data_IF_839262896033
#
_entry.id   IF_839262896033
#
_cell.length_a   1.000
_cell.length_b   1.000
_cell.length_c   1.000
_cell.angle_alpha   90.00
_cell.angle_beta   90.00
_cell.angle_gamma   90.00
#
_symmetry.space_group_name_H-M   'P 1'
#
loop_
_entity.id
_entity.type
_entity.pdbx_description
1 polymer ?
#
# COMPACT_ATOMS: atom_id res chain seq x y z
N UNK A 1 29.34 23.78 81.31
CA UNK A 1 28.45 23.73 79.33
C UNK A 1 29.53 23.06 78.51
N UNK A 2 29.02 22.23 77.91
CA UNK A 2 29.66 21.45 76.89
C UNK A 2 29.21 21.32 75.66
N UNK A 3 28.91 21.60 74.73
CA UNK A 3 28.21 21.00 73.32
C UNK A 3 29.07 20.65 72.18
N UNK A 4 28.57 19.14 72.29
CA UNK A 4 29.61 18.91 70.75
C UNK A 4 28.53 18.97 69.65
N UNK A 5 28.88 19.35 68.61
CA UNK A 5 28.36 19.45 67.37
C UNK A 5 28.60 18.26 66.66
N UNK A 6 27.47 16.91 66.46
CA UNK A 6 27.87 16.10 65.55
C UNK A 6 27.48 16.20 64.07
N UNK A 7 28.63 15.74 63.02
CA UNK A 7 28.17 16.48 61.52
C UNK A 7 26.97 14.95 61.01
N UNK A 8 26.22 15.20 60.79
CA UNK A 8 25.67 14.43 59.82
C UNK A 8 25.66 14.33 58.15
N UNK A 9 26.60 13.24 58.19
CA UNK A 9 26.68 12.76 56.23
C UNK A 9 25.66 12.10 55.83
N UNK A 10 24.99 13.08 54.85
CA UNK A 10 23.80 12.34 53.98
C UNK A 10 24.84 11.73 52.92
N UNK A 11 24.62 10.13 52.80
CA UNK A 11 25.04 9.20 52.13
C UNK A 11 24.15 9.01 51.12
N UNK A 12 24.04 10.25 49.99
CA UNK A 12 23.09 10.03 49.37
C UNK A 12 23.39 8.46 47.93
N UNK A 13 22.64 6.93 48.22
CA UNK A 13 22.54 6.27 47.63
C UNK A 13 21.62 6.06 46.56
N UNK A 14 22.98 6.46 45.10
CA UNK A 14 21.70 6.38 43.79
C UNK A 14 21.48 5.02 43.49
N UNK A 15 19.77 4.72 43.26
CA UNK A 15 19.39 3.08 42.90
C UNK A 15 18.91 3.81 41.50
N UNK A 16 20.42 3.29 40.24
CA UNK A 16 19.68 3.13 39.11
C UNK A 16 19.39 1.84 38.98
N UNK A 17 17.97 1.89 38.64
CA UNK A 17 16.80 1.01 38.31
C UNK A 17 17.40 1.26 36.79
N UNK A 18 17.96 -0.20 36.33
CA UNK A 18 18.12 -0.78 35.27
C UNK A 18 16.94 -1.44 34.67
N UNK A 19 16.22 -1.01 33.86
CA UNK A 19 14.90 -1.20 33.29
C UNK A 19 15.44 -1.87 31.88
N UNK A 20 15.91 -3.37 31.86
CA UNK A 20 16.08 -4.34 30.78
C UNK A 20 15.16 -4.48 30.22
N UNK A 21 14.29 -3.60 29.06
CA UNK A 21 13.97 -4.07 28.10
C UNK A 21 14.34 -4.83 27.26
N UNK A 22 14.35 -6.31 27.28
CA UNK A 22 14.11 -7.28 26.53
C UNK A 22 13.46 -6.90 25.34
N UNK A 23 13.53 -6.61 24.09
CA UNK A 23 12.60 -6.39 23.24
C UNK A 23 12.18 -7.58 22.57
N UNK A 24 11.28 -7.90 22.61
CA UNK A 24 10.48 -9.24 22.13
C UNK A 24 11.16 -9.55 20.18
N UNK A 25 11.86 -10.59 20.11
CA UNK A 25 12.06 -10.76 18.37
C UNK A 25 10.79 -10.40 18.13
N UNK A 26 10.39 -10.32 16.90
CA UNK A 26 9.16 -9.75 16.12
C UNK A 26 8.38 -11.25 16.24
N UNK A 27 7.78 -11.59 17.36
CA UNK A 27 6.50 -12.61 16.82
C UNK A 27 6.02 -11.75 15.74
N UNK A 28 5.66 -13.61 14.83
CA UNK A 28 4.59 -13.25 13.62
C UNK A 28 3.36 -12.63 14.26
N UNK A 29 3.21 -11.57 12.95
CA UNK A 29 1.98 -10.99 13.56
C UNK A 29 1.28 -12.18 13.78
N UNK A 30 -0.21 -12.20 14.44
CA UNK A 30 -1.09 -12.99 14.08
C UNK A 30 -2.08 -12.65 13.65
N UNK A 31 -1.81 -13.35 12.44
CA UNK A 31 -2.84 -12.95 10.72
C UNK A 31 -3.59 -14.09 11.50
N UNK A 32 -3.87 -14.74 12.29
CA UNK A 32 -4.61 -15.87 12.52
C UNK A 32 -5.97 -14.99 13.25
N UNK A 33 -5.74 -13.88 14.00
CA UNK A 33 -7.06 -13.11 14.93
C UNK A 33 -8.49 -12.55 13.86
N UNK A 34 -7.85 -12.11 12.65
CA UNK A 34 -8.41 -11.33 11.76
C UNK A 34 -9.46 -12.15 11.02
N UNK A 35 -9.43 -13.45 10.76
CA UNK A 35 -10.22 -14.23 9.68
C UNK A 35 -11.53 -14.86 10.51
N UNK A 36 -11.84 -14.61 12.32
CA UNK A 36 -11.99 -14.91 13.32
C UNK A 36 -13.71 -13.68 13.50
N UNK A 37 -12.79 -12.26 13.15
CA UNK A 37 -13.48 -11.19 12.97
C UNK A 37 -15.06 -10.99 12.21
N UNK A 38 -15.61 -10.52 12.96
CA UNK A 38 -16.93 -9.92 11.96
C UNK A 38 -16.51 -9.06 10.81
N UNK A 39 -16.55 -8.53 10.06
CA UNK A 39 -16.07 -7.61 8.72
C UNK A 39 -16.31 -6.25 9.53
N UNK A 40 -17.66 -5.94 10.48
CA UNK A 40 -18.14 -4.81 10.69
C UNK A 40 -16.76 -4.23 12.09
N UNK A 41 -16.10 -5.14 13.08
CA UNK A 41 -14.80 -5.08 13.90
C UNK A 41 -13.49 -5.07 12.31
N UNK A 42 -13.94 -5.84 11.78
CA UNK A 42 -12.49 -5.35 10.75
C UNK A 42 -12.20 -4.02 10.60
N UNK A 43 -13.74 -3.10 9.97
CA UNK A 43 -13.36 -1.75 9.84
C UNK A 43 -13.30 -0.71 10.88
N UNK A 44 -13.92 -1.24 12.25
CA UNK A 44 -13.48 -0.55 13.15
C UNK A 44 -11.75 -0.57 13.58
N UNK A 45 -11.70 -1.82 13.66
CA UNK A 45 -10.47 -2.10 14.28
C UNK A 45 -9.19 -1.56 13.14
N UNK A 46 -9.13 -1.25 11.80
CA UNK A 46 -8.61 -0.78 10.26
C UNK A 46 -8.03 0.86 11.07
N UNK A 47 -9.19 1.41 11.05
CA UNK A 47 -9.64 2.68 11.71
C UNK A 47 -8.72 3.20 12.70
N UNK A 48 -8.74 2.15 13.58
CA UNK A 48 -7.85 3.02 15.15
C UNK A 48 -6.64 2.18 15.26
N UNK A 49 -5.97 1.04 14.43
CA UNK A 49 -4.77 0.41 14.65
C UNK A 49 -3.78 1.42 14.13
N UNK A 50 -2.23 1.60 14.58
CA UNK A 50 -1.45 1.93 14.15
C UNK A 50 -0.12 1.08 13.90
N UNK A 51 -0.16 -0.08 13.78
CA UNK A 51 0.80 -1.35 13.12
C UNK A 51 0.09 -1.04 12.05
N UNK A 52 1.56 -1.08 11.24
CA UNK A 52 1.48 -1.35 9.57
C UNK A 52 1.11 -3.05 9.36
N UNK A 53 1.83 -3.88 9.73
CA UNK A 53 1.34 -5.02 9.52
C UNK A 53 -0.05 -5.70 10.09
N UNK A 54 -0.27 -5.30 10.93
CA UNK A 54 -2.00 -5.47 11.25
C UNK A 54 -2.78 -4.57 10.27
N UNK A 55 -2.36 -3.69 10.09
CA UNK A 55 -3.53 -2.85 8.51
C UNK A 55 -3.01 -3.80 7.35
N UNK A 56 -1.95 -4.24 7.02
CA UNK A 56 -1.87 -5.21 5.99
C UNK A 56 -2.28 -6.66 6.11
N UNK A 57 -2.72 -6.71 7.27
CA UNK A 57 -3.47 -8.35 7.74
C UNK A 57 -5.07 -8.20 7.78
N UNK A 58 -5.69 -6.69 8.15
CA UNK A 58 -6.70 -6.43 8.22
C UNK A 58 -7.81 -6.06 6.80
N UNK A 59 -6.61 -5.32 6.16
CA UNK A 59 -7.32 -4.71 4.62
C UNK A 59 -7.38 -6.20 3.79
N UNK A 60 -6.12 -7.10 3.43
CA UNK A 60 -5.71 -7.99 2.88
C UNK A 60 -7.31 -9.20 3.44
N UNK A 61 -8.06 -9.35 5.16
CA UNK A 61 -9.01 -10.08 5.12
C UNK A 61 -10.49 -9.32 4.32
N UNK A 62 -10.56 -8.02 4.99
CA UNK A 62 -11.44 -7.14 3.99
C UNK A 62 -11.73 -7.19 2.40
N UNK A 63 -10.08 -7.36 1.57
CA UNK A 63 -10.42 -7.60 -0.14
C UNK A 63 -10.95 -8.76 -0.22
N UNK A 64 -10.25 -9.77 0.84
CA UNK A 64 -10.89 -11.32 0.54
C UNK A 64 -12.39 -11.66 0.80
N UNK A 65 -12.95 -11.20 1.58
CA UNK A 65 -14.31 -10.97 1.78
C UNK A 65 -15.23 -10.49 0.75
N UNK A 66 -14.42 -9.34 -0.04
CA UNK A 66 -15.37 -8.62 -1.04
C UNK A 66 -16.09 -7.05 -0.43
N UNK A 67 -15.55 -6.80 0.65
CA UNK A 67 -15.26 -5.68 1.61
C UNK A 67 -14.51 -4.54 1.23
N UNK A 68 -14.85 -4.01 0.10
CA UNK A 68 -13.26 -3.26 -0.48
C UNK A 68 -13.98 -1.59 0.29
N UNK A 69 -15.52 -1.22 0.35
CA UNK A 69 -15.68 -0.36 0.82
C UNK A 69 -16.62 -0.39 2.02
N UNK A 70 -16.40 0.80 3.07
CA UNK A 70 -17.59 0.88 4.18
C UNK A 70 -17.66 2.13 4.89
N UNK A 71 -18.47 2.65 4.03
CA UNK A 71 -18.86 4.26 4.24
C UNK A 71 -17.99 5.12 3.49
N UNK A 72 -17.26 6.31 4.40
CA UNK A 72 -16.11 6.97 3.59
C UNK A 72 -14.47 6.23 3.65
N UNK A 73 -14.65 4.87 4.67
CA UNK A 73 -13.69 3.91 4.40
C UNK A 73 -13.51 2.95 3.36
N UNK A 74 -12.09 2.72 3.24
CA UNK A 74 -12.11 1.44 1.82
C UNK A 74 -10.65 1.01 1.70
N UNK A 75 -10.44 -0.24 1.46
CA UNK A 75 -9.37 -1.08 1.37
C UNK A 75 -8.32 -0.64 0.40
N UNK A 76 -6.73 -0.05 1.36
CA UNK A 76 -6.41 0.76 0.69
C UNK A 76 -5.75 1.89 1.44
N UNK A 77 -6.78 2.82 1.94
CA UNK A 77 -6.82 4.01 2.18
C UNK A 77 -5.45 4.13 3.18
N UNK A 78 -4.90 3.35 3.50
CA UNK A 78 -3.71 3.38 4.70
C UNK A 78 -2.74 3.23 3.74
N UNK A 79 -2.64 2.22 2.93
CA UNK A 79 -1.62 1.04 2.35
C UNK A 79 -0.84 1.44 1.18
N UNK A 80 -2.34 1.85 -0.03
CA UNK A 80 -1.90 2.31 -1.24
C UNK A 80 -0.74 3.13 -1.24
N UNK A 81 -0.51 4.23 -0.40
CA UNK A 81 0.86 4.73 -0.78
C UNK A 81 2.15 4.30 -0.24
N UNK A 82 1.97 3.12 0.15
CA UNK A 82 3.20 2.19 0.20
C UNK A 82 3.78 1.54 -0.64
N UNK A 83 2.16 1.36 -1.76
CA UNK A 83 2.97 0.41 -2.98
C UNK A 83 3.72 0.64 -3.94
N UNK A 84 4.73 -0.39 -3.84
CA UNK A 84 5.98 -0.10 -5.01
C UNK A 84 7.14 0.65 -3.96
N UNK A 85 6.98 0.58 -3.19
CA UNK A 85 8.42 1.15 -2.09
C UNK A 85 9.18 -0.10 -1.41
N UNK A 86 10.09 -0.25 -1.50
CA UNK A 86 10.86 -1.55 -1.39
C UNK A 86 11.36 -1.38 -0.02
N UNK A 87 10.65 -1.70 0.94
CA UNK A 87 10.89 -1.17 2.28
C UNK A 87 11.56 -2.76 3.00
N UNK A 88 11.38 -3.93 2.38
CA UNK A 88 11.41 -4.82 2.96
C UNK A 88 12.82 -5.67 2.08
N UNK A 89 14.06 -5.65 2.62
CA UNK A 89 15.09 -6.45 1.75
C UNK A 89 14.60 -8.00 1.34
N UNK A 90 14.68 -8.32 0.34
CA UNK A 90 14.54 -10.20 -0.80
C UNK A 90 15.69 -10.50 -0.40
N UNK A 91 15.90 -11.65 -0.72
CA UNK A 91 16.89 -12.95 -0.73
C UNK A 91 16.35 -13.80 -1.35
N UNK A 92 16.72 -14.74 -2.23
CA UNK A 92 16.26 -15.66 -3.12
C UNK A 92 15.59 -16.80 -2.25
N UNK A 93 14.59 -16.78 -2.62
CA UNK A 93 13.80 -18.12 -1.59
C UNK A 93 14.26 -19.55 -1.75
N UNK A 94 14.57 -20.10 -0.70
CA UNK A 94 14.57 -22.04 -1.78
C UNK A 94 13.42 -22.65 -0.84
N UNK A 95 12.90 -22.25 -0.16
CA UNK A 95 11.42 -23.14 0.39
C UNK A 95 10.07 -22.83 -0.34
N UNK A 96 9.88 -24.04 -0.91
CA UNK A 96 8.46 -23.96 -1.29
C UNK A 96 7.88 -23.39 -2.43
N UNK A 97 8.02 -22.81 -3.80
CA UNK A 97 7.30 -22.26 -4.57
C UNK A 97 6.25 -22.14 -4.87
N UNK A 98 5.70 -20.72 -4.86
CA UNK A 98 4.51 -20.67 -4.58
C UNK A 98 4.09 -19.16 -5.39
N UNK A 99 3.40 -19.62 -6.67
CA UNK A 99 3.70 -18.60 -7.78
C UNK A 99 1.56 -17.87 -7.25
N UNK A 100 1.95 -16.60 -7.93
CA UNK A 100 0.53 -15.48 -7.90
C UNK A 100 -0.60 -16.07 -8.42
N UNK A 101 -0.45 -17.47 -9.13
CA UNK A 101 -1.61 -18.43 -9.92
C UNK A 101 -1.88 -19.48 -8.88
N UNK A 102 -1.37 -19.64 -7.72
CA UNK A 102 -1.82 -20.72 -6.89
C UNK A 102 -3.11 -20.20 -5.97
N UNK A 103 -3.45 -18.51 -6.11
CA UNK A 103 -4.52 -18.47 -5.01
C UNK A 103 -5.49 -17.93 -6.13
N UNK A 104 -6.93 -17.83 -5.48
CA UNK A 104 -8.08 -17.56 -6.39
C UNK A 104 -8.49 -16.35 -6.27
N UNK A 105 -7.61 -15.56 -5.04
CA UNK A 105 -7.15 -14.04 -5.71
C UNK A 105 -6.01 -13.58 -5.12
N UNK A 106 -5.45 -12.24 -5.62
CA UNK A 106 -4.37 -11.44 -4.47
C UNK A 106 -4.25 -11.44 -3.46
N UNK A 107 -5.90 -11.11 -2.85
CA UNK A 107 -6.29 -10.73 -1.06
C UNK A 107 -5.83 -12.10 -0.98
N UNK A 108 -6.05 -13.36 -1.22
CA UNK A 108 -5.96 -15.04 -0.52
C UNK A 108 -4.38 -15.09 -0.30
N UNK A 109 -3.74 -14.42 -1.90
CA UNK A 109 -2.35 -14.45 -1.56
C UNK A 109 -1.53 -13.44 -0.75
N UNK A 110 -2.17 -12.45 -0.13
CA UNK A 110 -1.24 -11.61 0.51
C UNK A 110 -1.80 -12.28 1.57
N UNK A 111 -2.58 -12.52 2.06
CA UNK A 111 -3.37 -13.37 3.68
C UNK A 111 -2.11 -14.88 4.00
N UNK A 112 -2.12 -15.87 2.74
CA UNK A 112 -0.98 -16.29 2.76
C UNK A 112 0.21 -15.73 3.21
N UNK A 113 0.75 -14.43 2.50
CA UNK A 113 1.81 -14.64 2.22
C UNK A 113 2.46 -13.64 4.00
N UNK A 114 0.87 -12.86 4.32
CA UNK A 114 1.41 -12.35 6.02
C UNK A 114 1.58 -13.43 7.11
N UNK A 115 0.68 -14.62 6.67
CA UNK A 115 0.46 -15.53 7.58
C UNK A 115 1.88 -16.65 7.40
N UNK A 116 2.88 -16.78 6.52
CA UNK A 116 4.27 -17.21 6.25
C UNK A 116 4.97 -16.64 6.68
N UNK A 117 4.62 -15.31 7.76
CA UNK A 117 6.23 -14.50 8.17
C UNK A 117 6.06 -13.03 7.25
N UNK A 118 5.09 -12.81 6.25
CA UNK A 118 5.56 -11.51 5.83
C UNK A 118 4.74 -10.41 6.65
N UNK A 119 5.12 -9.15 6.89
CA UNK A 119 6.19 -9.03 5.71
C UNK A 119 7.78 -9.25 5.64
N UNK A 120 7.69 -8.98 6.87
CA UNK A 120 9.23 -9.31 7.31
C UNK A 120 10.13 -10.69 6.03
N UNK A 121 9.40 -11.32 5.91
CA UNK A 121 10.20 -12.27 5.52
C UNK A 121 9.65 -13.11 4.39
N UNK A 122 9.66 -13.62 3.28
CA UNK A 122 9.32 -13.62 1.74
C UNK A 122 9.59 -15.20 1.72
N UNK A 123 9.58 -16.31 2.31
CA UNK A 123 9.90 -17.81 2.36
C UNK A 123 9.54 -18.18 0.90
N UNK A 124 8.38 -17.94 0.33
CA UNK A 124 7.62 -18.07 -0.69
C UNK A 124 7.78 -17.41 -2.25
N UNK A 125 8.60 -16.15 -2.26
CA UNK A 125 8.84 -15.48 -2.99
C UNK A 125 7.77 -14.32 -3.62
N UNK A 126 6.52 -14.52 -2.72
CA UNK A 126 5.34 -14.14 -3.32
C UNK A 126 5.65 -12.52 -3.41
N UNK A 127 6.49 -11.58 -2.88
CA UNK A 127 6.38 -10.35 -3.08
C UNK A 127 8.06 -9.68 -3.06
N UNK A 128 8.10 -10.12 -4.34
CA UNK A 128 10.07 -10.03 -4.65
C UNK A 128 10.55 -8.77 -5.22
N UNK A 129 9.34 -7.61 -5.48
CA UNK A 129 9.74 -6.12 -5.21
C UNK A 129 10.31 -5.72 -3.59
N UNK A 130 9.54 -6.80 -2.73
CA UNK A 130 10.13 -6.03 -1.44
C UNK A 130 8.71 -4.65 -0.63
N UNK A 131 8.06 -5.16 -1.41
CA UNK A 131 7.03 -3.37 -0.77
C UNK A 131 5.55 -3.92 0.43
N UNK A 132 6.18 -5.36 0.78
CA UNK A 132 4.67 -5.77 1.46
C UNK A 132 3.84 -6.27 1.25
N UNK A 133 3.69 -6.25 -0.19
CA UNK A 133 2.60 -6.53 -0.67
C UNK A 133 2.90 -7.76 -1.98
N UNK A 134 2.39 -8.81 -1.41
CA UNK A 134 2.46 -10.25 -2.64
C UNK A 134 1.35 -9.98 -3.33
N UNK A 135 2.01 -10.44 -4.99
CA UNK A 135 1.79 -10.80 -5.96
C UNK A 135 0.77 -8.91 -6.77
N UNK A 136 -0.11 -9.13 -6.78
CA UNK A 136 -1.18 -8.25 -7.81
C UNK A 136 -1.50 -7.20 -6.91
N UNK A 137 -1.67 -8.00 -4.72
CA UNK A 137 -2.43 -7.05 -3.70
C UNK A 137 -1.84 -5.40 -4.00
N UNK A 138 -0.91 -5.07 -4.36
CA UNK A 138 -0.66 -3.31 -4.20
C UNK A 138 -0.95 -3.11 -5.20
N UNK A 139 -1.47 -3.65 -6.81
CA UNK A 139 -2.63 -3.00 -7.35
C UNK A 139 -3.89 -2.79 -7.29
N UNK A 140 -4.20 -3.93 -6.81
CA UNK A 140 -5.66 -3.90 -6.28
C UNK A 140 -5.47 -2.92 -5.18
N UNK A 141 -4.92 -2.15 -4.58
CA UNK A 141 -5.04 -1.07 -3.32
C UNK A 141 -5.29 0.08 -3.87
N UNK A 142 -3.89 0.09 -5.13
CA UNK A 142 -4.09 1.33 -5.85
C UNK A 142 -5.35 1.70 -6.54
N UNK A 143 -5.74 0.36 -7.12
CA UNK A 143 -7.08 0.80 -8.01
C UNK A 143 -8.03 1.24 -7.31
N UNK A 144 -8.30 0.39 -5.89
CA UNK A 144 -9.53 1.19 -4.97
C UNK A 144 -9.18 2.22 -4.46
N UNK A 145 -7.95 2.88 -3.83
CA UNK A 145 -7.98 4.38 -3.21
C UNK A 145 -8.08 4.55 -4.61
N UNK A 146 -6.99 5.33 -5.90
CA UNK A 146 -7.89 5.70 -7.00
C UNK A 146 -9.05 5.64 -6.74
N UNK A 147 -10.08 5.13 -7.44
CA UNK A 147 -11.54 5.19 -7.29
C UNK A 147 -12.16 6.16 -6.25
N UNK A 148 -12.05 6.09 -4.76
CA UNK A 148 -12.42 6.41 -3.68
C UNK A 148 -11.76 7.74 -3.25
N UNK A 149 -10.61 7.93 -3.12
CA UNK A 149 -9.99 9.68 -3.94
C UNK A 149 -11.13 10.50 -4.40
N UNK A 150 -10.85 10.10 -5.85
CA UNK A 150 -11.26 10.64 -6.81
C UNK A 150 -12.90 11.33 -6.32
N UNK A 151 -13.85 10.52 -5.54
CA UNK A 151 -15.26 10.21 -5.26
C UNK A 151 -15.63 11.46 -4.23
N UNK A 152 -14.33 11.28 -3.45
CA UNK A 152 -14.23 12.13 -2.17
C UNK A 152 -15.41 13.35 -2.40
N UNK A 153 -16.57 14.30 -1.49
CA UNK A 153 -16.93 15.13 -1.64
C UNK A 153 -16.13 16.83 -1.39
N UNK A 154 -14.83 16.49 -0.66
CA UNK A 154 -13.81 17.41 -0.58
C UNK A 154 -12.92 17.42 -1.53
N UNK A 155 -12.80 16.68 -2.55
CA UNK A 155 -12.30 17.28 -3.69
C UNK A 155 -13.26 17.10 -5.05
N UNK A 156 -14.27 17.11 -5.08
CA UNK A 156 -15.59 17.47 -5.80
C UNK A 156 -15.31 19.11 -5.91
N UNK A 157 -14.83 20.23 -5.46
CA UNK A 157 -14.64 21.30 -5.43
C UNK A 157 -13.45 21.69 -6.27
N UNK A 158 -12.65 21.19 -6.31
CA UNK A 158 -11.77 20.79 -7.59
C UNK A 158 -12.62 20.02 -8.51
N UNK A 159 -11.99 20.98 -9.96
CA UNK A 159 -12.84 20.10 -10.98
C UNK A 159 -11.45 18.72 -11.19
N UNK A 160 -12.30 17.74 -10.70
CA UNK A 160 -11.89 16.44 -11.40
C UNK A 160 -11.16 16.79 -13.08
N UNK A 161 -9.63 15.97 -13.44
CA UNK A 161 -9.75 16.34 -15.00
C UNK A 161 -10.82 15.85 -15.84
N UNK A 162 -11.07 17.69 -16.24
CA UNK A 162 -12.32 17.22 -17.05
C UNK A 162 -12.08 16.23 -17.97
N UNK A 163 -12.48 15.29 -18.28
CA UNK A 163 -12.62 14.85 -19.45
C UNK A 163 -13.00 16.20 -20.88
N UNK A 164 -12.11 16.38 -21.24
CA UNK A 164 -12.17 17.57 -21.88
C UNK A 164 -13.14 16.77 -22.72
N UNK A 165 -14.48 17.68 -22.99
CA UNK A 165 -15.60 17.05 -23.76
C UNK A 165 -14.66 18.38 -24.77
N UNK A 166 -14.09 17.55 -25.91
CA UNK A 166 -13.84 18.26 -27.10
C UNK A 166 -14.12 19.99 -27.26
N UNK A 167 -13.41 20.68 -26.60
CA UNK A 167 -13.69 22.05 -27.34
C UNK A 167 -13.50 22.23 -28.42
N UNK A 168 -14.37 23.10 -29.81
CA UNK A 168 -13.85 22.48 -31.01
C UNK A 168 -12.54 22.51 -31.08
N UNK A 169 -11.99 21.93 -31.81
CA UNK A 169 -10.42 21.46 -31.70
C UNK A 169 -9.90 22.46 -32.27
N UNK A 170 -9.54 23.42 -31.35
CA UNK A 170 -8.27 24.66 -31.95
C UNK A 170 -7.48 23.67 -32.30
N UNK A 171 -7.47 23.63 -33.94
CA UNK A 171 -6.41 23.25 -34.51
C UNK A 171 -5.10 23.86 -34.77
N UNK A 172 -4.54 23.02 -33.56
CA UNK A 172 -2.87 23.08 -33.24
C UNK A 172 -2.22 22.08 -34.40
N UNK A 173 -2.17 23.40 -35.77
CA UNK A 173 -0.98 23.10 -36.56
C UNK A 173 0.13 23.07 -36.31
N UNK A 174 0.94 21.76 -36.08
CA UNK A 174 1.89 21.12 -35.75
C UNK A 174 2.06 19.70 -36.65
N UNK A 175 3.33 20.20 -37.51
CA UNK A 175 3.94 18.94 -38.45
C UNK A 175 2.85 18.98 -40.14
N UNK A 176 3.06 19.94 -40.72
CA UNK A 176 2.64 20.18 -42.07
C UNK A 176 3.85 18.88 -42.71
N UNK A 177 3.80 18.08 -42.60
CA UNK A 177 4.35 16.60 -43.52
C UNK A 177 3.00 15.32 -43.25
N UNK A 178 3.29 15.19 -44.68
CA UNK A 178 2.09 14.15 -44.85
C UNK A 178 3.13 13.46 -45.19
N UNK A 179 2.95 12.00 -44.85
CA UNK A 179 2.95 10.84 -45.17
C UNK A 179 2.66 9.30 -45.62
N UNK A 180 2.56 8.73 -47.04
CA UNK A 180 1.48 7.94 -47.10
C UNK A 180 2.15 6.19 -46.32
N UNK A 181 1.25 5.80 -46.26
CA UNK A 181 0.83 4.64 -45.58
C UNK A 181 0.53 3.44 -46.42
N UNK A 182 0.77 2.04 -46.26
CA UNK A 182 0.74 1.19 -47.02
C UNK A 182 0.12 0.92 -47.67
N UNK A 183 -1.38 1.12 -47.10
CA UNK A 183 -2.69 0.96 -48.52
C UNK A 183 -3.03 2.49 -49.37
N UNK A 184 -1.87 3.08 -49.81
CA UNK A 184 -2.02 4.13 -50.21
C UNK A 184 -2.36 5.72 -49.49
N UNK A 185 -3.09 5.67 -48.71
CA UNK A 185 -3.93 7.04 -47.58
C UNK A 185 -2.42 7.80 -47.22
N UNK A 186 -2.77 8.87 -47.27
CA UNK A 186 -1.97 10.03 -46.80
C UNK A 186 -2.09 10.19 -44.65
N UNK A 187 -1.47 10.60 -44.12
CA UNK A 187 -1.37 10.53 -42.51
C UNK A 187 -0.12 11.91 -41.99
N UNK A 188 -0.42 12.27 -41.29
CA UNK A 188 0.27 12.99 -40.82
C UNK A 188 0.63 12.32 -39.46
N UNK A 189 1.96 12.58 -38.43
CA UNK A 189 2.20 12.08 -36.75
C UNK A 189 2.01 13.13 -35.92
N UNK A 190 1.29 12.73 -35.25
CA UNK A 190 1.21 13.87 -33.99
C UNK A 190 1.72 13.87 -32.66
N UNK A 191 2.23 15.25 -32.30
CA UNK A 191 2.62 15.07 -31.21
C UNK A 191 3.17 14.50 -30.39
N UNK A 192 2.13 13.51 -30.07
CA UNK A 192 2.09 12.06 -29.15
C UNK A 192 2.46 10.63 -29.99
N UNK A 193 3.05 10.72 -30.99
CA UNK A 193 3.67 10.04 -32.31
C UNK A 193 2.60 9.48 -32.83
N UNK A 194 1.30 9.06 -33.00
CA UNK A 194 0.68 8.24 -33.34
C UNK A 194 0.20 8.74 -35.02
N UNK A 195 -0.18 7.84 -35.93
CA UNK A 195 -0.55 8.20 -37.32
C UNK A 195 -2.25 8.69 -37.10
N UNK A 196 -2.23 9.90 -37.50
CA UNK A 196 -3.09 10.39 -38.03
C UNK A 196 -3.92 10.43 -39.58
N UNK A 197 -5.10 9.56 -39.88
CA UNK A 197 -5.27 9.39 -41.24
C UNK A 197 -6.30 10.61 -41.90
N UNK A 198 -6.84 11.71 -41.00
CA UNK A 198 -7.29 11.94 -41.13
C UNK A 198 -6.61 13.82 -41.22
N UNK A 199 -5.20 13.97 -40.96
CA UNK A 199 -4.61 15.12 -40.53
C UNK A 199 -4.07 15.77 -41.82
N UNK A 200 -4.17 14.93 -42.77
CA UNK A 200 -3.54 15.28 -44.53
C UNK A 200 -5.41 14.92 -44.99
#
# INVERSE_FOLDING_TARGET
MRSVLTGVIFLTAGILCSCSTTVPAPKAIPVADQSSLPTASLWQRVSVTRSVPEIFAIEAELASRNQMVSGSSFVGQHTAGMVGSPTYTRSVSNQGDRDCSDFGSSAAAQKFFLSSGGPYTDAHGLDRDGDGFACEFGKLLNTNANQHRYRSPSFAVLPGPVRASAGPSRRVVSGSQCFVGPRGGTYTITASGNKNYGGC
#
